data_IF_884152494073
#
_entry.id   IF_884152494073
#
_cell.length_a   1.000
_cell.length_b   1.000
_cell.length_c   1.000
_cell.angle_alpha   90.00
_cell.angle_beta   90.00
_cell.angle_gamma   90.00
#
_symmetry.space_group_name_H-M   'P 1'
#
loop_
_entity.id
_entity.type
_entity.pdbx_description
1 polymer ?
#
# COMPACT_ATOMS: atom_id res chain seq x y z
N UNK A 1 -13.25 29.78 -5.13
CA UNK A 1 -13.39 30.34 -6.22
C UNK A 1 -12.24 30.18 -6.76
N UNK A 2 -12.10 29.40 -8.10
CA UNK A 2 -11.20 28.24 -8.39
C UNK A 2 -10.40 29.53 -9.14
N UNK A 3 -8.92 28.68 -8.96
CA UNK A 3 -8.32 29.00 -9.97
C UNK A 3 -7.20 27.61 -10.31
N UNK A 4 -7.53 26.73 -10.13
CA UNK A 4 -6.60 25.55 -11.08
C UNK A 4 -6.92 25.26 -12.09
N UNK A 5 -8.00 25.39 -12.84
CA UNK A 5 -8.54 24.82 -14.09
C UNK A 5 -7.39 25.05 -14.93
N UNK A 6 -6.77 26.38 -14.88
CA UNK A 6 -5.96 27.17 -16.25
C UNK A 6 -4.41 26.81 -16.07
N UNK A 7 -4.07 26.25 -14.98
CA UNK A 7 -2.44 25.81 -14.53
C UNK A 7 -2.69 24.07 -14.90
N UNK A 8 -3.85 23.65 -15.01
CA UNK A 8 -4.10 22.30 -15.24
C UNK A 8 -3.90 22.04 -16.38
N UNK A 9 -4.75 22.84 -17.63
CA UNK A 9 -4.54 22.84 -18.79
C UNK A 9 -3.29 23.23 -19.91
N UNK A 10 -2.42 24.04 -18.93
CA UNK A 10 -1.32 24.48 -19.53
C UNK A 10 0.15 23.26 -19.29
N UNK A 11 0.01 23.12 -17.78
CA UNK A 11 0.89 21.67 -17.40
C UNK A 11 0.83 20.44 -18.99
N UNK A 12 -0.78 20.05 -18.80
CA UNK A 12 -1.46 19.08 -19.87
C UNK A 12 -0.94 19.24 -21.36
N UNK A 13 -0.79 20.46 -21.85
CA UNK A 13 -0.63 20.81 -23.39
C UNK A 13 1.13 20.43 -23.21
N UNK A 14 1.96 21.31 -22.22
CA UNK A 14 3.20 20.92 -22.26
C UNK A 14 3.82 19.32 -22.13
N UNK A 15 2.91 19.00 -21.62
CA UNK A 15 3.10 17.04 -21.39
C UNK A 15 2.70 16.35 -22.70
N UNK A 16 1.85 16.89 -23.90
CA UNK A 16 2.15 16.39 -24.53
C UNK A 16 2.79 16.57 -25.51
N UNK A 17 3.06 18.23 -25.78
CA UNK A 17 4.12 18.64 -26.64
C UNK A 17 5.58 17.48 -25.98
N UNK A 18 5.59 17.39 -24.59
CA UNK A 18 7.15 16.61 -24.53
C UNK A 18 6.77 15.32 -24.98
N UNK A 19 5.66 14.65 -24.72
CA UNK A 19 5.56 13.37 -25.59
C UNK A 19 5.88 13.42 -26.89
N UNK A 20 5.43 13.97 -27.58
CA UNK A 20 5.29 13.64 -28.76
C UNK A 20 6.98 14.63 -29.17
N UNK A 21 7.75 15.04 -28.55
CA UNK A 21 8.95 15.73 -29.10
C UNK A 21 9.51 14.15 -29.49
N UNK A 22 9.56 13.10 -28.26
CA UNK A 22 9.67 11.86 -27.73
C UNK A 22 9.80 10.95 -28.90
N UNK A 23 7.83 10.70 -29.08
CA UNK A 23 7.88 9.91 -30.01
C UNK A 23 8.35 10.24 -31.41
N UNK A 24 8.34 11.55 -31.98
CA UNK A 24 8.78 11.81 -33.26
C UNK A 24 7.47 12.46 -34.16
N UNK A 25 6.46 12.45 -33.22
CA UNK A 25 5.14 12.49 -33.88
C UNK A 25 3.97 13.28 -32.88
N UNK A 26 2.87 14.25 -33.51
CA UNK A 26 1.80 14.78 -32.55
C UNK A 26 1.32 13.94 -32.13
N UNK A 27 0.91 13.41 -30.41
CA UNK A 27 0.54 12.98 -30.11
C UNK A 27 -1.06 13.73 -28.65
N UNK A 28 -2.03 12.92 -28.24
CA UNK A 28 -2.52 14.03 -27.44
C UNK A 28 -2.71 12.47 -26.47
N UNK A 29 -2.61 12.66 -25.34
CA UNK A 29 -2.65 11.66 -23.84
C UNK A 29 -4.25 11.49 -23.30
N UNK A 30 -4.80 10.52 -23.15
CA UNK A 30 -6.19 9.95 -22.51
C UNK A 30 -5.72 9.92 -20.69
N UNK A 31 -6.30 10.78 -20.10
CA UNK A 31 -6.70 10.12 -18.55
C UNK A 31 -6.31 8.57 -18.29
N UNK A 32 -4.95 7.79 -17.77
CA UNK A 32 -5.25 7.03 -17.55
C UNK A 32 -5.68 6.52 -16.04
N UNK A 33 -5.48 7.37 -14.96
CA UNK A 33 -6.02 7.19 -13.95
C UNK A 33 -6.53 8.24 -12.93
N UNK A 34 -7.80 8.37 -12.38
CA UNK A 34 -8.20 9.30 -11.37
C UNK A 34 -7.62 8.90 -10.14
N UNK A 35 -6.69 9.32 -9.53
CA UNK A 35 -6.19 8.75 -7.96
C UNK A 35 -6.06 10.79 -6.99
N UNK A 36 -5.86 9.99 -6.28
CA UNK A 36 -6.35 10.79 -4.98
C UNK A 36 -4.89 11.89 -4.77
N UNK A 37 -4.27 11.59 -5.60
CA UNK A 37 -2.55 12.11 -5.58
C UNK A 37 -2.28 13.60 -6.48
N UNK A 38 -1.61 14.58 -6.21
CA UNK A 38 -1.31 15.81 -7.14
C UNK A 38 -0.60 14.95 -8.57
N UNK A 39 -0.25 13.98 -8.34
CA UNK A 39 0.25 12.96 -9.53
C UNK A 39 -1.07 12.59 -10.91
N UNK A 40 -0.52 13.05 -12.26
CA UNK A 40 -1.75 12.31 -13.15
C UNK A 40 -1.17 11.71 -13.91
N UNK A 41 -1.80 10.74 -14.45
CA UNK A 41 -1.62 9.56 -15.44
C UNK A 41 -2.35 9.49 -16.50
N UNK A 42 -1.41 9.93 -17.83
CA UNK A 42 -1.55 10.25 -19.18
C UNK A 42 -1.36 9.38 -19.95
N UNK A 43 -2.18 8.16 -20.40
CA UNK A 43 -2.25 7.04 -21.82
C UNK A 43 -2.03 7.68 -23.49
N UNK A 44 -0.88 7.23 -23.80
CA UNK A 44 -0.33 7.98 -25.25
C UNK A 44 -0.44 6.72 -26.32
N UNK A 45 -1.28 6.65 -27.42
CA UNK A 45 -0.91 5.42 -28.43
C UNK A 45 -0.26 6.21 -29.33
N UNK A 46 1.10 5.21 -29.82
CA UNK A 46 1.53 5.46 -30.67
C UNK A 46 2.78 4.16 -31.08
N UNK A 47 2.12 3.92 -32.89
CA UNK A 47 3.26 3.25 -33.73
C UNK A 47 2.94 1.46 -33.05
N UNK A 48 1.35 1.31 -32.50
CA UNK A 48 1.01 0.15 -31.82
C UNK A 48 1.34 -0.04 -30.48
N UNK A 49 2.26 0.81 -29.89
CA UNK A 49 2.14 0.96 -28.62
C UNK A 49 1.48 1.83 -27.82
N UNK A 50 1.40 1.63 -26.86
CA UNK A 50 0.98 2.04 -25.41
C UNK A 50 2.05 2.47 -24.79
N UNK A 51 1.67 4.38 -24.03
CA UNK A 51 3.00 4.64 -23.20
C UNK A 51 1.70 5.42 -22.18
N UNK A 52 2.71 5.39 -21.22
CA UNK A 52 1.96 6.15 -19.77
C UNK A 52 2.70 7.44 -19.75
N UNK A 53 2.48 8.65 -19.37
CA UNK A 53 3.19 9.82 -19.22
C UNK A 53 2.94 9.95 -17.38
N UNK A 54 3.63 10.21 -16.50
CA UNK A 54 3.26 10.76 -15.47
C UNK A 54 3.40 12.35 -15.41
N UNK A 55 2.67 13.11 -14.95
CA UNK A 55 2.65 14.60 -14.46
C UNK A 55 2.50 14.86 -13.15
N UNK A 56 3.75 15.23 -12.58
CA UNK A 56 3.90 15.38 -11.18
C UNK A 56 4.81 16.51 -10.71
N UNK A 57 3.65 17.77 -10.91
CA UNK A 57 4.07 19.30 -10.58
C UNK A 57 5.12 18.98 -9.60
N UNK A 58 6.09 20.03 -9.72
CA UNK A 58 7.24 20.08 -9.15
C UNK A 58 7.30 20.48 -7.35
N UNK A 59 6.12 21.16 -7.27
CA UNK A 59 5.96 22.06 -6.23
C UNK A 59 5.03 21.39 -5.09
N UNK A 60 4.49 20.62 -5.60
CA UNK A 60 3.38 19.30 -4.64
C UNK A 60 4.32 18.34 -4.85
N UNK A 61 5.20 17.46 -5.94
CA UNK A 61 5.45 16.20 -5.96
C UNK A 61 7.18 15.77 -5.93
N UNK A 62 7.94 15.14 -5.99
CA UNK A 62 9.24 14.78 -6.23
C UNK A 62 9.31 13.76 -6.39
N UNK A 63 9.54 13.50 -7.95
CA UNK A 63 9.77 12.20 -8.80
C UNK A 63 11.00 11.53 -8.48
N UNK A 64 12.01 11.92 -7.66
CA UNK A 64 13.02 10.94 -7.10
C UNK A 64 13.00 10.04 -6.76
N UNK A 65 11.82 9.94 -5.61
CA UNK A 65 11.44 8.20 -4.94
C UNK A 65 10.73 7.23 -5.99
N UNK A 66 10.36 8.11 -6.81
CA UNK A 66 10.08 7.05 -7.80
C UNK A 66 10.54 6.36 -8.54
N UNK A 67 11.44 7.05 -9.68
CA UNK A 67 12.16 6.42 -9.94
C UNK A 67 13.82 5.48 -9.24
N UNK A 68 14.07 6.06 -8.69
CA UNK A 68 14.75 5.41 -7.52
C UNK A 68 14.40 3.98 -6.97
N UNK A 69 12.92 4.07 -6.55
CA UNK A 69 12.35 2.80 -5.53
C UNK A 69 11.96 1.76 -7.51
N UNK A 70 11.86 2.12 -9.05
CA UNK A 70 11.43 1.96 -9.90
C UNK A 70 12.81 0.82 -10.09
N UNK A 71 13.81 1.69 -9.88
CA UNK A 71 15.11 0.99 -10.44
C UNK A 71 15.49 -0.53 -9.42
N UNK A 72 15.01 -0.06 -8.02
CA UNK A 72 15.71 -0.91 -6.78
C UNK A 72 14.48 -2.10 -7.19
N UNK A 73 13.10 -2.13 -7.17
CA UNK A 73 12.37 -3.49 -7.72
C UNK A 73 12.87 -3.84 -9.23
N UNK A 74 12.85 -3.23 -10.28
CA UNK A 74 13.31 -4.08 -11.49
C UNK A 74 14.71 -4.53 -11.50
N UNK A 75 15.92 -4.44 -10.64
CA UNK A 75 17.13 -4.65 -10.10
C UNK A 75 16.72 -6.22 -9.91
N UNK A 76 15.75 -6.03 -8.92
CA UNK A 76 14.99 -7.10 -8.03
C UNK A 76 14.19 -8.30 -9.12
N UNK A 77 14.14 -8.19 -10.34
CA UNK A 77 13.42 -9.00 -11.16
C UNK A 77 12.20 -8.60 -10.79
N UNK A 78 11.15 -7.68 -10.72
CA UNK A 78 9.95 -7.35 -10.11
C UNK A 78 9.34 -6.19 -11.79
N UNK A 79 8.70 -6.83 -11.76
CA UNK A 79 7.82 -6.05 -13.05
C UNK A 79 6.84 -5.17 -12.67
N UNK A 80 8.10 -3.94 -12.93
CA UNK A 80 7.02 -2.43 -12.66
C UNK A 80 7.40 -1.45 -14.06
N UNK A 81 6.73 -0.33 -13.99
CA UNK A 81 6.80 0.88 -15.40
C UNK A 81 8.46 0.60 -15.56
N UNK A 82 8.75 0.95 -16.78
CA UNK A 82 10.19 1.01 -17.05
C UNK A 82 9.73 2.88 -17.33
N UNK A 83 10.84 3.42 -16.87
CA UNK A 83 11.07 4.82 -17.03
C UNK A 83 12.18 5.20 -18.52
N UNK A 84 10.92 5.37 -19.58
CA UNK A 84 11.68 5.43 -20.64
C UNK A 84 12.24 6.82 -21.40
N UNK A 85 11.68 7.71 -20.58
CA UNK A 85 12.20 9.34 -20.13
C UNK A 85 11.72 10.05 -19.33
N UNK A 86 12.60 11.28 -18.83
CA UNK A 86 12.25 11.97 -17.80
C UNK A 86 12.71 13.52 -17.68
N UNK A 87 11.93 14.21 -17.45
CA UNK A 87 12.13 15.59 -17.48
C UNK A 87 12.03 16.22 -15.92
N UNK A 88 12.97 16.15 -15.05
CA UNK A 88 12.60 16.24 -13.44
C UNK A 88 12.33 17.89 -13.48
N UNK A 89 12.83 18.76 -14.03
CA UNK A 89 12.24 19.83 -13.71
C UNK A 89 10.90 20.41 -14.71
N UNK A 90 10.43 19.26 -15.20
CA UNK A 90 8.75 19.65 -15.19
C UNK A 90 8.43 18.88 -14.53
N UNK A 91 8.85 18.12 -13.86
CA UNK A 91 8.30 16.63 -12.86
C UNK A 91 7.28 15.41 -13.78
N UNK A 92 7.82 15.49 -15.41
CA UNK A 92 7.47 14.70 -16.08
C UNK A 92 8.06 13.16 -16.63
N UNK A 93 7.86 12.22 -16.01
CA UNK A 93 7.81 10.80 -16.73
C UNK A 93 7.55 10.31 -17.83
N UNK A 94 7.56 9.49 -18.62
CA UNK A 94 7.19 8.50 -19.08
C UNK A 94 7.71 7.03 -19.08
N UNK A 95 7.04 5.96 -19.15
CA UNK A 95 6.58 5.16 -18.70
C UNK A 95 6.05 3.86 -19.65
N UNK A 96 6.71 2.75 -19.95
CA UNK A 96 5.94 1.55 -20.12
C UNK A 96 4.45 1.53 -19.23
N UNK A 97 3.72 1.35 -20.37
CA UNK A 97 1.86 0.87 -20.03
C UNK A 97 1.90 -0.30 -19.23
N UNK A 98 1.49 -0.16 -17.88
CA UNK A 98 1.29 -1.77 -17.70
C UNK A 98 0.04 -2.63 -17.83
N UNK A 99 -0.77 -2.11 -19.16
CA UNK A 99 -2.33 -2.21 -18.90
C UNK A 99 -3.12 -1.17 -18.48
N UNK A 100 -4.44 -1.81 -18.12
CA UNK A 100 -5.97 -0.72 -17.73
C UNK A 100 -6.49 -1.64 -16.95
N UNK A 101 -6.18 -2.98 -16.33
CA UNK A 101 -6.71 -4.11 -15.36
C UNK A 101 -6.19 -4.44 -14.23
N UNK A 102 -6.56 -4.14 -13.31
CA UNK A 102 -5.73 -4.11 -11.67
C UNK A 102 -6.18 -5.51 -11.06
N UNK A 103 -5.81 -6.07 -10.40
CA UNK A 103 -5.76 -7.66 -9.92
C UNK A 103 -7.81 -7.55 -9.00
N UNK A 104 -7.58 -6.05 -8.46
CA UNK A 104 -9.28 -5.59 -7.92
C UNK A 104 -10.38 -5.96 -8.46
N UNK A 105 -10.25 -5.96 -9.97
CA UNK A 105 -11.13 -5.93 -10.66
C UNK A 105 -11.40 -7.52 -11.49
N UNK A 106 -10.41 -8.20 -11.45
CA UNK A 106 -9.91 -9.31 -12.23
C UNK A 106 -9.96 -10.49 -11.56
N UNK A 107 -9.66 -10.55 -10.10
CA UNK A 107 -10.17 -11.31 -8.93
C UNK A 107 -11.09 -12.15 -8.50
N UNK A 108 -10.91 -13.48 -8.87
CA UNK A 108 -12.04 -14.00 -8.19
C UNK A 108 -11.41 -15.87 -7.73
N UNK A 109 -12.75 -16.19 -7.24
CA UNK A 109 -12.56 -17.52 -6.42
C UNK A 109 -11.86 -18.92 -7.08
N UNK A 110 -11.94 -18.80 -8.52
CA UNK A 110 -11.10 -19.53 -9.56
C UNK A 110 -9.86 -18.99 -9.73
N UNK A 111 -9.66 -18.02 -9.70
CA UNK A 111 -7.89 -17.76 -9.81
C UNK A 111 -7.35 -17.15 -9.16
N UNK A 112 -7.70 -17.16 -7.79
CA UNK A 112 -7.04 -16.26 -6.66
C UNK A 112 -5.97 -17.06 -6.17
N UNK A 113 -6.13 -18.41 -5.92
CA UNK A 113 -4.47 -19.49 -5.55
C UNK A 113 -3.85 -19.13 -6.60
N UNK A 114 -3.91 -19.21 -7.92
CA UNK A 114 -2.72 -19.04 -8.80
C UNK A 114 -2.36 -17.72 -8.70
N UNK A 115 -3.36 -17.16 -8.73
CA UNK A 115 -2.73 -14.98 -8.98
C UNK A 115 -1.88 -14.93 -7.85
N UNK A 116 -2.41 -15.35 -6.34
CA UNK A 116 -2.28 -15.18 -5.03
C UNK A 116 -0.48 -15.96 -4.89
N UNK A 117 -0.09 -16.48 -5.74
CA UNK A 117 0.79 -17.77 -5.80
C UNK A 117 1.87 -17.11 -6.48
N UNK A 118 1.67 -16.11 -7.68
CA UNK A 118 2.49 -15.51 -8.33
C UNK A 118 2.78 -13.68 -7.46
N UNK A 119 1.87 -13.51 -7.11
CA UNK A 119 2.34 -12.47 -5.60
C UNK A 119 3.40 -12.85 -4.75
N UNK A 120 2.89 -14.01 -4.55
CA UNK A 120 3.78 -14.38 -3.18
C UNK A 120 5.29 -14.48 -4.49
N UNK A 121 5.83 -14.93 -4.95
CA UNK A 121 6.69 -14.98 -6.11
C UNK A 121 7.69 -13.46 -6.06
N UNK A 122 6.69 -12.81 -6.58
CA UNK A 122 7.05 -11.27 -6.68
C UNK A 122 7.23 -10.36 -5.14
N UNK A 123 6.66 -10.65 -3.98
CA UNK A 123 7.24 -10.58 -3.20
C UNK A 123 8.24 -10.89 -2.49
N UNK A 124 8.51 -11.82 -2.70
CA UNK A 124 9.95 -12.99 -2.17
C UNK A 124 10.77 -11.94 -3.03
N UNK A 125 10.75 -11.70 -4.50
CA UNK A 125 11.73 -11.41 -5.25
C UNK A 125 12.16 -9.77 -4.66
N UNK A 126 11.16 -8.95 -4.37
CA UNK A 126 11.33 -7.80 -3.85
C UNK A 126 11.78 -7.86 -2.55
N UNK A 127 11.59 -8.94 -1.78
CA UNK A 127 12.40 -8.59 -0.28
C UNK A 127 13.38 -9.29 0.14
N UNK A 128 13.62 -10.15 -1.10
CA UNK A 128 14.97 -10.50 -1.28
C UNK A 128 16.12 -9.68 -1.85
N UNK A 129 15.47 -9.29 -2.72
CA UNK A 129 16.53 -8.90 -3.82
C UNK A 129 16.67 -7.54 -3.83
N UNK A 130 15.74 -6.40 -3.88
CA UNK A 130 15.44 -5.26 -3.93
C UNK A 130 16.12 -4.64 -2.88
N UNK A 131 17.13 -3.47 -3.16
CA UNK A 131 18.16 -3.02 -1.83
C UNK A 131 17.10 -2.19 -1.02
N UNK A 132 17.12 -2.31 0.05
CA UNK A 132 16.32 -1.19 0.99
C UNK A 132 16.96 -0.19 2.20
N UNK A 133 18.63 -0.27 1.89
CA UNK A 133 19.32 0.86 2.32
C UNK A 133 19.02 2.11 1.91
N UNK A 134 19.10 3.10 2.46
CA UNK A 134 18.26 4.62 2.20
C UNK A 134 17.20 4.44 1.66
N UNK A 135 16.36 3.58 1.93
CA UNK A 135 15.12 4.15 2.07
C UNK A 135 14.47 4.85 3.13
N UNK A 136 13.62 5.27 3.57
CA UNK A 136 12.49 5.69 5.28
C UNK A 136 12.59 4.68 5.90
N UNK A 137 12.91 4.43 7.30
CA UNK A 137 13.03 3.37 8.02
C UNK A 137 11.37 3.28 8.05
N UNK A 138 10.92 2.68 8.64
CA UNK A 138 9.73 2.25 9.57
C UNK A 138 9.90 2.11 10.73
N UNK A 139 10.49 3.26 11.47
CA UNK A 139 10.53 3.06 12.74
C UNK A 139 9.32 3.70 13.62
N UNK A 140 9.51 3.46 15.60
CA UNK A 140 8.61 4.01 16.31
C UNK A 140 8.02 5.06 16.01
N UNK A 141 8.76 6.03 15.26
CA UNK A 141 7.97 7.55 15.52
C UNK A 141 7.00 7.75 14.53
N UNK A 142 6.98 6.33 13.01
CA UNK A 142 5.96 6.35 11.72
C UNK A 142 4.84 5.50 12.43
N UNK A 143 5.31 4.73 12.91
CA UNK A 143 4.61 3.14 13.55
C UNK A 143 3.87 4.02 14.53
N UNK A 144 3.84 4.57 15.34
CA UNK A 144 3.31 5.59 16.47
C UNK A 144 2.41 6.63 16.22
N UNK A 145 2.48 7.39 14.49
CA UNK A 145 1.83 8.78 14.28
C UNK A 145 0.96 8.11 13.40
N UNK A 146 1.46 6.66 12.88
CA UNK A 146 0.21 5.67 12.12
C UNK A 146 -0.84 5.30 13.01
N UNK A 147 -0.64 4.84 14.16
CA UNK A 147 -1.52 4.30 14.93
C UNK A 147 -2.15 5.69 15.87
N UNK A 148 -1.18 6.32 15.93
CA UNK A 148 -2.04 7.85 16.43
C UNK A 148 -3.38 8.31 15.59
N UNK A 149 -3.60 7.84 14.63
CA UNK A 149 -4.35 8.36 13.21
C UNK A 149 -6.12 7.47 13.42
N UNK A 150 -5.84 6.22 14.43
CA UNK A 150 -7.09 5.84 15.40
C UNK A 150 -7.50 6.45 16.00
N UNK A 151 -6.99 7.18 17.22
CA UNK A 151 -7.34 7.71 18.06
C UNK A 151 -7.62 8.79 17.48
N UNK A 152 -7.12 10.01 17.12
CA UNK A 152 -7.40 11.23 16.53
C UNK A 152 -8.74 11.55 15.52
N UNK A 153 -8.51 10.29 14.50
CA UNK A 153 -9.32 10.88 13.17
C UNK A 153 -10.94 9.69 13.54
N UNK A 154 -10.71 8.28 14.32
CA UNK A 154 -11.43 7.61 14.39
C UNK A 154 -12.40 7.65 15.52
N UNK A 155 -11.78 7.59 16.91
CA UNK A 155 -12.22 7.70 18.08
C UNK A 155 -12.78 9.17 18.29
N UNK A 156 -11.53 10.09 18.25
CA UNK A 156 -12.05 11.44 18.31
C UNK A 156 -13.06 12.40 17.82
N UNK A 157 -12.48 12.17 16.11
CA UNK A 157 -13.32 13.18 14.88
C UNK A 157 -14.68 12.15 14.60
N UNK A 158 -14.56 11.18 14.70
CA UNK A 158 -15.57 10.08 13.83
C UNK A 158 -16.64 9.69 14.89
N UNK A 159 -15.95 9.35 16.38
CA UNK A 159 -17.52 8.90 17.19
C UNK A 159 -17.34 9.92 18.27
N UNK A 160 -17.10 10.99 18.33
CA UNK A 160 -17.07 11.95 18.97
C UNK A 160 -16.17 11.75 20.70
N UNK A 161 -15.23 10.70 20.54
CA UNK A 161 -15.02 10.05 22.06
C UNK A 161 -13.97 10.73 22.67
N UNK A 162 -13.93 11.16 24.29
CA UNK A 162 -12.36 11.90 24.75
C UNK A 162 -12.02 10.68 25.21
N UNK A 163 -10.53 9.96 24.91
CA UNK A 163 -9.57 9.53 25.70
C UNK A 163 -9.28 10.02 26.93
N UNK A 164 -9.59 9.35 28.11
CA UNK A 164 -8.82 10.44 29.23
C UNK A 164 -8.17 8.79 30.16
N UNK A 165 -7.07 8.85 31.39
CA UNK A 165 -7.06 8.51 32.32
C UNK A 165 -6.58 6.53 31.92
N UNK A 166 -7.37 5.88 32.51
CA UNK A 166 -6.77 3.81 32.10
C UNK A 166 -7.20 3.63 30.93
N UNK A 167 -8.10 4.50 29.82
CA UNK A 167 -8.27 4.11 28.88
C UNK A 167 -6.94 4.36 27.89
N UNK A 168 -7.17 5.48 28.25
CA UNK A 168 -5.73 6.08 27.10
C UNK A 168 -4.45 5.09 27.33
N UNK A 169 -4.56 5.25 28.89
CA UNK A 169 -2.95 4.09 29.21
C UNK A 169 -3.26 2.88 28.45
N UNK A 170 -4.40 1.89 28.52
CA UNK A 170 -4.26 0.92 27.65
C UNK A 170 -4.30 0.80 26.38
N UNK A 171 -4.88 1.36 26.03
CA UNK A 171 -4.62 2.16 24.30
C UNK A 171 -2.84 2.35 24.11
N UNK A 172 -2.76 2.94 24.60
CA UNK A 172 -1.30 3.22 24.84
C UNK A 172 -0.63 2.19 24.95
N UNK A 173 -0.37 1.21 25.93
CA UNK A 173 0.09 -0.18 25.70
C UNK A 173 0.09 -1.53 25.09
N UNK A 174 -1.27 -1.12 24.25
CA UNK A 174 -1.56 -2.26 23.37
C UNK A 174 -0.83 -1.56 21.71
N UNK A 175 -0.48 0.08 21.83
CA UNK A 175 0.00 0.58 20.81
C UNK A 175 1.66 0.18 21.08
N UNK A 176 2.46 0.38 21.94
CA UNK A 176 3.75 -0.23 22.34
C UNK A 176 3.44 -1.52 21.86
N UNK A 177 2.88 -2.60 22.18
CA UNK A 177 2.68 -4.00 21.90
C UNK A 177 3.14 -4.08 20.32
N UNK A 178 2.17 -3.48 19.77
CA UNK A 178 2.12 -3.56 18.21
C UNK A 178 3.40 -2.78 17.61
N UNK A 179 3.97 -2.06 18.01
CA UNK A 179 5.36 -1.30 18.10
C UNK A 179 5.99 -2.28 17.86
N UNK A 180 6.81 -2.60 19.18
CA UNK A 180 7.64 -3.47 19.49
C UNK A 180 7.16 -5.00 19.01
N UNK A 181 6.43 -5.67 18.61
CA UNK A 181 6.45 -6.34 17.69
C UNK A 181 6.75 -6.50 16.45
N UNK A 182 6.54 -4.99 15.42
CA UNK A 182 6.98 -4.45 14.11
C UNK A 182 8.64 -4.37 13.97
N UNK A 183 9.15 -3.81 15.24
CA UNK A 183 10.69 -3.41 15.24
C UNK A 183 11.40 -4.63 15.61
N UNK A 184 10.95 -5.60 16.20
CA UNK A 184 11.27 -7.13 16.71
C UNK A 184 11.97 -7.45 15.02
N UNK A 185 10.72 -7.52 13.64
CA UNK A 185 10.66 -8.45 12.88
C UNK A 185 11.99 -7.91 12.16
N UNK A 186 12.50 -8.84 11.34
CA UNK A 186 13.91 -8.43 9.89
C UNK A 186 13.70 -7.06 9.51
N UNK A 187 13.99 -6.34 8.99
CA UNK A 187 13.77 -5.20 7.98
C UNK A 187 14.13 -5.98 6.55
N UNK A 188 13.46 -5.31 5.80
CA UNK A 188 13.14 -5.81 4.34
C UNK A 188 12.93 -4.59 3.78
N UNK A 189 12.62 -4.89 2.35
CA UNK A 189 12.32 -3.59 1.51
C UNK A 189 10.73 -4.00 1.53
N UNK A 190 9.89 -2.32 1.76
CA UNK A 190 8.33 -3.09 2.19
C UNK A 190 7.74 -1.95 1.38
N UNK A 191 6.76 -2.30 0.35
CA UNK A 191 5.86 -1.60 -0.75
C UNK A 191 4.86 -0.44 0.22
N UNK A 192 4.25 -1.17 1.25
CA UNK A 192 3.42 -0.27 1.95
C UNK A 192 2.17 -0.72 1.49
N UNK A 193 1.65 -0.66 0.36
CA UNK A 193 0.14 -0.68 -0.62
C UNK A 193 0.60 -1.91 -2.05
N UNK A 194 1.06 -3.06 -1.15
CA UNK A 194 1.14 -3.84 -2.11
C UNK A 194 -0.06 -5.26 -1.61
N UNK A 195 -1.16 -4.33 -2.83
CA UNK A 195 -2.09 -4.70 -2.68
C UNK A 195 -3.32 -5.08 -4.19
N UNK A 196 -4.29 -5.80 -4.12
CA UNK A 196 -5.01 -6.27 -5.66
C UNK A 196 -4.94 -5.11 -6.44
N UNK A 197 -5.06 -3.39 -5.68
CA UNK A 197 -5.36 -2.32 -6.33
C UNK A 197 -3.83 -2.27 -7.65
N UNK A 198 -3.30 -2.06 -6.99
CA UNK A 198 -1.71 -1.66 -7.35
C UNK A 198 -0.89 -2.88 -7.84
N UNK A 199 -1.89 -3.97 -8.34
CA UNK A 199 -1.40 -5.10 -8.87
C UNK A 199 -1.99 -5.14 -10.45
N UNK A 200 -1.27 -5.18 -11.53
CA UNK A 200 -1.73 -5.17 -13.08
C UNK A 200 -1.88 -6.58 -13.26
N UNK A 201 -3.17 -6.50 -13.95
CA UNK A 201 -2.95 -7.54 -14.98
C UNK A 201 -2.16 -7.37 -16.35
N UNK A 202 -0.75 -7.91 -16.36
CA UNK A 202 0.42 -7.99 -17.30
C UNK A 202 1.10 -8.94 -17.82
N UNK A 203 1.80 -9.10 -18.41
CA UNK A 203 2.87 -10.04 -18.79
C UNK A 203 4.21 -9.46 -18.60
N UNK A 204 5.24 -10.21 -17.65
CA UNK A 204 4.74 -11.21 -16.31
C UNK A 204 3.89 -10.28 -15.47
N UNK A 205 2.99 -11.53 -15.03
CA UNK A 205 1.77 -11.14 -14.08
C UNK A 205 2.59 -11.42 -12.53
N UNK A 206 2.54 -10.33 -11.51
CA UNK A 206 1.61 -9.00 -11.89
C UNK A 206 2.91 -7.81 -11.94
N UNK A 207 2.03 -6.86 -12.62
CA UNK A 207 2.54 -5.77 -12.66
C UNK A 207 2.29 -4.96 -11.41
N UNK A 208 3.82 -4.11 -11.13
CA UNK A 208 3.41 -3.61 -9.87
C UNK A 208 3.50 -1.98 -9.56
N UNK A 209 2.84 -1.48 -9.46
CA UNK A 209 2.62 -0.15 -9.52
C UNK A 209 2.54 0.70 -7.55
N UNK A 210 2.39 1.87 -7.95
CA UNK A 210 2.33 2.60 -6.31
C UNK A 210 3.11 2.52 -5.46
N UNK A 211 4.92 2.32 -5.65
CA UNK A 211 5.74 1.80 -4.88
C UNK A 211 6.40 2.99 -4.07
N UNK A 212 6.31 4.32 -4.85
CA UNK A 212 7.33 5.56 -4.30
C UNK A 212 7.13 5.91 -2.78
N UNK A 213 6.54 5.50 -2.32
CA UNK A 213 6.62 5.59 -0.59
C UNK A 213 6.63 4.09 0.33
N UNK A 214 7.70 3.21 -0.73
CA UNK A 214 8.57 1.55 -0.09
C UNK A 214 9.81 2.40 1.19
N UNK A 215 9.08 1.58 2.46
CA UNK A 215 10.33 1.87 3.34
C UNK A 215 11.23 0.50 3.36
N UNK A 216 11.96 1.09 4.64
CA UNK A 216 12.88 -0.80 4.58
C UNK A 216 12.21 -0.75 6.38
N UNK A 217 11.41 -1.73 6.42
CA UNK A 217 10.62 -2.54 7.38
C UNK A 217 9.91 -3.80 7.62
N UNK A 218 8.81 -3.77 8.68
CA UNK A 218 9.38 -5.11 8.72
C UNK A 218 8.65 -6.27 7.90
N UNK A 219 9.23 -7.62 7.72
CA UNK A 219 9.10 -8.47 6.89
C UNK A 219 7.47 -8.88 6.71
N UNK A 220 6.28 -8.36 7.18
CA UNK A 220 5.31 -9.28 7.72
C UNK A 220 4.11 -8.21 7.16
N UNK A 221 4.69 -7.01 6.58
CA UNK A 221 4.05 -6.21 6.36
C UNK A 221 2.86 -6.15 5.07
N UNK A 222 4.03 -6.69 4.02
CA UNK A 222 3.26 -6.63 2.59
C UNK A 222 2.24 -7.94 2.29
N UNK A 223 2.91 -9.02 3.21
CA UNK A 223 2.02 -10.22 3.38
C UNK A 223 0.42 -9.86 3.68
N UNK A 224 0.69 -9.15 4.81
CA UNK A 224 -0.96 -8.95 5.86
C UNK A 224 -1.57 -7.71 4.76
N UNK A 225 -0.40 -6.79 3.54
CA UNK A 225 -1.57 -6.08 2.97
C UNK A 225 -2.44 -6.52 1.56
N UNK A 226 -1.46 -7.60 1.29
CA UNK A 226 -1.82 -8.38 -0.03
C UNK A 226 -3.27 -9.23 0.65
N UNK A 227 -3.43 -10.16 1.53
CA UNK A 227 -4.43 -10.62 2.13
C UNK A 227 -5.23 -9.92 3.10
N UNK A 228 -5.49 -8.94 3.98
CA UNK A 228 -6.09 -8.34 4.19
C UNK A 228 -6.81 -7.12 4.19
N UNK A 229 -6.55 -7.33 2.75
CA UNK A 229 -7.25 -6.28 2.02
C UNK A 229 -8.03 -5.11 2.36
N UNK A 230 -8.37 -3.42 2.02
CA UNK A 230 -9.31 -2.99 2.08
C UNK A 230 -10.51 -2.68 0.96
N UNK A 231 -10.50 -3.99 0.06
CA UNK A 231 -11.32 -4.09 -0.75
C UNK A 231 -11.98 -5.41 -1.24
N UNK A 232 -11.00 -6.01 -0.93
CA UNK A 232 -11.50 -7.63 -0.79
C UNK A 232 -11.08 -8.22 0.29
N UNK A 233 -12.27 -9.31 0.78
CA UNK A 233 -11.75 -10.38 1.90
C UNK A 233 -12.16 -11.70 1.58
N UNK A 234 -11.50 -12.33 1.98
CA UNK A 234 -11.48 -14.03 1.85
C UNK A 234 -11.09 -14.79 3.49
N UNK A 235 -12.26 -15.79 3.21
CA UNK A 235 -11.94 -16.74 4.19
C UNK A 235 -10.55 -16.66 4.94
N UNK A 236 -10.98 -16.94 6.33
CA UNK A 236 -9.60 -17.04 7.14
C UNK A 236 -8.33 -18.02 7.27
N UNK A 237 -9.47 -19.20 6.82
CA UNK A 237 -8.84 -20.59 6.43
C UNK A 237 -7.46 -20.35 5.08
N UNK A 238 -8.17 -19.79 4.18
CA UNK A 238 -7.68 -19.65 2.98
C UNK A 238 -6.55 -18.10 3.05
N UNK A 239 -6.67 -17.29 3.87
CA UNK A 239 -5.45 -16.69 4.22
C UNK A 239 -4.24 -17.26 5.07
N UNK A 240 -5.00 -18.12 5.89
CA UNK A 240 -3.84 -18.78 6.35
C UNK A 240 -3.38 -19.62 5.63
N UNK A 241 -3.93 -20.49 4.37
CA UNK A 241 -3.07 -21.82 3.40
C UNK A 241 -2.19 -20.14 2.97
N UNK A 242 -2.38 -19.09 2.17
CA UNK A 242 -1.89 -18.25 1.62
C UNK A 242 -0.33 -17.86 2.72
N UNK A 243 -0.80 -17.38 4.16
CA UNK A 243 0.21 -17.13 4.58
C UNK A 243 1.67 -18.18 4.75
N UNK A 244 0.84 -19.88 5.01
CA UNK A 244 2.02 -20.66 4.57
C UNK A 244 2.70 -20.92 3.99
N UNK A 245 2.22 -20.90 2.87
CA UNK A 245 2.65 -20.43 1.82
C UNK A 245 3.70 -19.92 1.46
N UNK A 246 3.52 -18.62 1.53
CA UNK A 246 4.63 -17.22 2.01
C UNK A 246 5.67 -17.84 2.82
N UNK A 247 5.40 -18.37 4.31
CA UNK A 247 6.63 -18.83 5.09
C UNK A 247 7.46 -19.85 4.37
N UNK A 248 6.74 -20.93 3.88
CA UNK A 248 7.60 -21.86 3.25
C UNK A 248 8.67 -21.25 2.06
N UNK A 249 7.83 -20.45 1.28
CA UNK A 249 8.88 -19.95 -0.22
C UNK A 249 9.85 -18.82 0.09
N UNK A 250 9.61 -18.29 1.33
CA UNK A 250 10.15 -16.92 1.60
C UNK A 250 11.66 -17.69 2.57
N UNK A 251 11.08 -18.57 3.32
CA UNK A 251 12.20 -19.67 3.71
C UNK A 251 13.69 -20.14 3.19
N UNK A 252 12.20 -20.75 2.15
CA UNK A 252 13.61 -21.56 0.85
C UNK A 252 14.06 -20.54 0.35
N UNK A 253 13.88 -19.37 0.36
CA UNK A 253 14.59 -17.97 -0.36
C UNK A 253 15.82 -17.25 0.48
N UNK A 254 15.85 -17.50 1.64
CA UNK A 254 16.54 -17.44 2.57
C UNK A 254 16.06 -15.99 3.65
N UNK A 255 15.26 -15.55 3.30
CA UNK A 255 14.63 -14.61 4.20
C UNK A 255 14.32 -14.91 5.31
N UNK A 256 14.51 -14.16 6.42
CA UNK A 256 14.77 -14.60 8.01
C UNK A 256 12.99 -14.78 8.31
N UNK A 257 12.60 -15.52 8.00
CA UNK A 257 11.26 -15.93 8.56
C UNK A 257 11.46 -17.04 10.06
N UNK A 258 10.56 -16.73 10.57
CA UNK A 258 10.38 -17.66 12.16
C UNK A 258 10.45 -19.12 11.55
N UNK A 259 11.49 -19.69 12.39
CA UNK A 259 10.88 -21.34 11.92
C UNK A 259 9.72 -21.86 12.02
N UNK A 260 9.33 -21.51 13.12
CA UNK A 260 7.48 -21.90 13.38
C UNK A 260 6.89 -21.17 12.94
N UNK A 261 5.58 -21.96 12.11
CA UNK A 261 4.59 -20.95 11.73
C UNK A 261 3.92 -20.20 12.35
N UNK A 262 3.59 -20.90 13.57
CA UNK A 262 2.84 -19.78 14.61
C UNK A 262 3.73 -18.52 15.26
N UNK A 263 4.79 -18.77 14.80
CA UNK A 263 5.75 -17.06 15.62
C UNK A 263 5.76 -16.43 14.42
N UNK A 264 5.63 -17.28 12.83
CA UNK A 264 5.23 -16.26 11.71
C UNK A 264 3.77 -16.03 11.43
N UNK A 265 2.73 -16.49 11.89
CA UNK A 265 1.50 -16.10 12.26
C UNK A 265 1.27 -14.93 12.90
N UNK A 266 1.98 -15.35 14.50
CA UNK A 266 1.75 -14.14 15.64
C UNK A 266 2.62 -12.75 14.79
N UNK A 267 3.43 -12.70 14.19
CA UNK A 267 3.97 -11.49 13.51
C UNK A 267 3.04 -11.05 12.33
N UNK A 268 2.61 -11.48 11.39
CA UNK A 268 1.16 -11.61 10.72
C UNK A 268 0.23 -10.61 11.42
N UNK A 269 -0.27 -11.13 12.61
CA UNK A 269 -1.41 -10.93 13.29
C UNK A 269 -1.18 -9.47 14.22
N UNK A 270 -0.36 -9.21 14.57
CA UNK A 270 0.05 -8.17 14.83
C UNK A 270 0.61 -6.73 14.28
N UNK A 271 1.43 -7.31 13.32
CA UNK A 271 1.61 -5.98 12.13
C UNK A 271 -0.15 -5.86 11.40
N UNK A 272 -1.18 -6.84 11.42
CA UNK A 272 -2.10 -6.63 10.51
C UNK A 272 -3.24 -5.91 11.72
N UNK A 273 -3.08 -6.06 12.89
CA UNK A 273 -3.86 -5.13 14.05
C UNK A 273 -3.48 -4.13 13.81
N UNK A 274 -1.90 -3.81 13.59
CA UNK A 274 -1.10 -2.01 13.60
C UNK A 274 -1.92 -1.89 12.32
N UNK A 275 -1.84 -2.26 10.98
CA UNK A 275 -2.15 -2.01 10.14
C UNK A 275 -3.76 -1.73 9.97
N UNK A 276 -4.33 -2.79 10.66
CA UNK A 276 -6.33 -1.84 10.32
C UNK A 276 -6.49 -1.06 11.48
N UNK A 277 -5.84 -0.33 12.27
CA UNK A 277 -5.89 0.44 13.37
C UNK A 277 -5.38 1.84 12.41
N UNK A 278 -4.52 1.88 11.78
CA UNK A 278 -4.38 2.65 10.42
C UNK A 278 -5.04 3.32 9.67
N UNK A 279 -5.46 2.18 9.08
CA UNK A 279 -6.43 2.15 7.70
C UNK A 279 -7.66 2.88 8.43
N UNK A 280 -8.28 2.24 9.29
CA UNK A 280 -9.24 2.53 10.18
C UNK A 280 -9.11 3.99 10.29
N UNK A 281 -8.65 4.67 11.09
CA UNK A 281 -7.85 6.45 11.19
C UNK A 281 -8.16 6.96 9.55
N UNK A 282 -6.99 6.32 9.11
CA UNK A 282 -6.97 7.06 7.44
C UNK A 282 -8.47 7.38 7.06
N UNK A 283 -9.39 6.36 7.04
CA UNK A 283 -10.91 6.47 6.44
C UNK A 283 -11.59 7.22 7.07
N UNK A 284 -11.26 7.43 8.38
CA UNK A 284 -12.19 8.54 9.60
C UNK A 284 -11.54 9.58 8.72
N UNK A 285 -10.17 9.86 8.58
CA UNK A 285 -9.40 10.94 8.21
C UNK A 285 -9.95 11.54 6.63
N UNK A 286 -10.26 10.58 5.81
CA UNK A 286 -10.66 10.92 4.50
C UNK A 286 -11.82 11.60 4.32
N UNK A 287 -12.75 10.95 5.32
CA UNK A 287 -14.02 11.27 5.52
C UNK A 287 -14.42 12.84 6.21
N UNK A 288 -13.64 12.87 7.29
CA UNK A 288 -13.63 13.78 7.30
C UNK A 288 -13.32 15.58 7.32
N UNK A 289 -11.87 14.99 7.08
CA UNK A 289 -11.17 16.02 6.20
C UNK A 289 -11.13 16.53 4.33
N UNK A 290 -11.16 15.13 3.89
CA UNK A 290 -11.32 15.62 2.67
C UNK A 290 -12.33 15.44 2.11
N UNK A 291 -13.49 14.62 2.95
CA UNK A 291 -15.23 14.98 2.19
C UNK A 291 -15.52 13.69 1.33
N UNK A 292 -14.91 12.83 1.81
CA UNK A 292 -15.14 11.36 0.82
C UNK A 292 -15.44 10.39 1.78
N UNK A 293 -17.01 10.22 1.72
CA UNK A 293 -17.55 9.61 3.10
C UNK A 293 -17.23 8.06 2.77
N UNK A 294 -17.53 7.80 1.24
CA UNK A 294 -17.33 5.93 1.02
C UNK A 294 -16.56 5.36 1.34
N UNK A 295 -15.04 5.83 1.51
CA UNK A 295 -14.03 4.94 2.43
C UNK A 295 -14.57 4.28 3.23
N UNK A 296 -15.49 5.10 4.32
CA UNK A 296 -15.65 4.88 5.87
C UNK A 296 -16.63 3.59 5.57
N UNK A 297 -17.26 3.44 5.15
CA UNK A 297 -18.32 2.21 4.37
C UNK A 297 -17.51 0.48 4.85
N UNK A 298 -15.74 0.32 4.38
CA UNK A 298 -15.14 -0.44 4.68
C UNK A 298 -15.11 -0.68 5.84
N UNK A 299 -14.58 0.02 6.92
CA UNK A 299 -14.07 0.15 7.99
C UNK A 299 -15.10 -0.65 8.40
N UNK A 300 -16.09 -1.50 8.93
CA UNK A 300 -16.32 -2.85 9.26
C UNK A 300 -15.66 -4.21 8.94
N UNK A 301 -14.91 -4.09 7.94
CA UNK A 301 -14.17 -5.11 7.47
C UNK A 301 -12.65 -4.76 8.03
N UNK A 302 -12.38 -4.10 8.70
CA UNK A 302 -11.00 -3.85 9.19
C UNK A 302 -11.70 -3.97 10.92
N UNK A 303 -12.49 -4.11 11.56
CA UNK A 303 -12.77 -4.54 12.72
C UNK A 303 -12.81 -5.89 12.30
N UNK A 304 -13.33 -6.72 11.68
CA UNK A 304 -13.74 -7.87 11.57
C UNK A 304 -12.74 -8.14 11.46
N UNK A 305 -11.99 -8.09 10.70
CA UNK A 305 -10.27 -8.51 10.81
C UNK A 305 -9.77 -8.03 12.50
N UNK A 306 -9.55 -7.61 12.82
CA UNK A 306 -9.10 -7.02 14.29
C UNK A 306 -9.82 -8.08 15.03
N UNK A 307 -11.22 -8.23 15.48
CA UNK A 307 -12.27 -9.20 16.19
C UNK A 307 -11.62 -10.63 15.98
N UNK A 308 -10.95 -10.70 14.74
CA UNK A 308 -10.60 -12.43 14.37
C UNK A 308 -9.40 -12.35 15.37
N UNK A 309 -8.60 -11.63 14.84
CA UNK A 309 -6.91 -11.40 15.87
C UNK A 309 -7.03 -11.77 17.01
N UNK A 310 -8.24 -11.02 17.72
CA UNK A 310 -8.31 -10.62 19.35
C UNK A 310 -8.32 -11.62 19.77
N UNK A 311 -9.33 -12.73 19.27
CA UNK A 311 -9.71 -14.35 19.76
C UNK A 311 -8.52 -14.83 20.16
N UNK A 312 -7.33 -14.48 19.15
CA UNK A 312 -6.29 -15.69 19.29
C UNK A 312 -5.54 -15.19 20.02
N UNK A 313 -5.17 -13.86 20.01
CA UNK A 313 -3.98 -12.91 20.72
C UNK A 313 -4.04 -12.34 21.95
N UNK A 314 -3.94 -13.19 22.63
CA UNK A 314 -4.09 -12.37 24.78
C UNK A 314 -3.62 -11.42 24.37
N UNK A 315 -2.11 -11.01 24.12
CA UNK A 315 -1.75 -9.56 24.11
C UNK A 315 -2.75 -8.39 23.50
N UNK A 316 -3.52 -8.57 22.77
CA UNK A 316 -4.49 -7.60 22.46
C UNK A 316 -6.00 -7.69 23.19
N UNK A 317 -6.23 -9.03 24.26
CA UNK A 317 -7.35 -8.87 25.13
C UNK A 317 -7.68 -6.90 25.73
N UNK A 318 -6.54 -6.14 25.80
CA UNK A 318 -7.00 -4.93 26.10
C UNK A 318 -7.93 -4.25 24.96
N UNK A 319 -7.30 -4.03 23.92
CA UNK A 319 -7.57 -3.80 22.54
C UNK A 319 -9.42 -4.28 22.52
N UNK A 320 -9.68 -5.47 22.70
CA UNK A 320 -10.93 -6.15 22.82
C UNK A 320 -11.82 -5.59 23.64
N UNK A 321 -11.32 -5.44 24.87
CA UNK A 321 -12.23 -4.56 25.79
C UNK A 321 -12.34 -3.43 25.66
N UNK A 322 -11.32 -2.43 25.39
CA UNK A 322 -11.63 -0.83 24.78
C UNK A 322 -12.67 -0.92 23.84
N UNK A 323 -12.70 -1.94 22.85
CA UNK A 323 -13.54 -1.79 21.22
C UNK A 323 -14.87 -2.06 21.78
N UNK A 324 -15.29 -2.96 22.38
CA UNK A 324 -16.32 -3.18 23.36
C UNK A 324 -17.06 -2.45 23.84
N UNK A 325 -15.85 -1.79 24.81
CA UNK A 325 -16.75 -0.46 26.09
C UNK A 325 -16.87 0.93 24.60
N UNK A 326 -15.99 1.20 23.94
CA UNK A 326 -16.72 2.35 23.54
C UNK A 326 -17.46 1.96 21.40
N UNK A 327 -18.04 0.57 22.17
CA UNK A 327 -19.15 0.74 21.01
C UNK A 327 -18.66 0.22 19.07
N UNK A 328 -17.61 0.31 19.37
CA UNK A 328 -16.60 -0.31 17.94
C UNK A 328 -17.55 -1.61 17.52
N UNK A 329 -17.49 -1.85 15.84
CA UNK A 329 -17.98 -2.70 15.26
C UNK A 329 -17.16 -4.03 15.75
#
# INVERSE_FOLDING_TARGET
MQPENGNQDHRRAALDQWVSAWVGAPVAGEPASADASFRRYFRYRHGGRTLVAMDAPPEQEDCRPFIDVARRLAAAGVHVPEILHRDLEQGFLLLTDMGTETWLTALDDGNADAWFGAALDTLIAQQSGADADGLPVYDRALLRRELGLFSEWYLGRHRGLTLEGADTARLEAVFDTLIESALAQPRVFVHRDFMPRNLMVSDPNPGVIDFQDAVAGPLSYDPICLFKDAFLSWPEDRVRVWLRLYHERAGAAGLPVPAAFDDWLRWCDLMGAQRHLKVIGIFARIRHRDGKPKYLEDAPRFFAYLRTVITRRPELADLGRLLDQWGCP
#
